data_IF_025646867948
#
_entry.id   IF_025646867948
#
_cell.length_a   1.000
_cell.length_b   1.000
_cell.length_c   1.000
_cell.angle_alpha   90.00
_cell.angle_beta   90.00
_cell.angle_gamma   90.00
#
_symmetry.space_group_name_H-M   'P 1'
#
loop_
_entity.id
_entity.type
_entity.pdbx_description
1 polymer ?
#
# COMPACT_ATOMS: atom_id res chain seq x y z
N UNK A 1 17.32 -15.53 -11.58
CA UNK A 1 16.54 -15.90 -10.02
C UNK A 1 17.46 -15.67 -8.67
N UNK A 2 18.19 -14.20 -8.61
CA UNK A 2 19.06 -14.20 -7.82
C UNK A 2 18.60 -12.66 -7.02
N UNK A 3 17.26 -12.14 -7.15
CA UNK A 3 17.29 -10.85 -6.86
C UNK A 3 16.41 -10.38 -5.69
N UNK A 4 16.05 -11.23 -5.03
CA UNK A 4 14.62 -10.88 -3.88
C UNK A 4 15.69 -11.49 -2.24
N UNK A 5 17.12 -11.74 -2.42
CA UNK A 5 17.53 -11.84 -1.23
C UNK A 5 17.70 -10.58 -0.09
N UNK A 6 17.67 -9.46 -0.71
CA UNK A 6 18.62 -8.31 0.02
C UNK A 6 17.53 -7.38 0.09
N UNK A 7 16.07 -7.51 0.39
CA UNK A 7 14.85 -6.35 0.82
C UNK A 7 15.94 -5.97 2.13
N UNK A 8 16.79 -5.73 2.37
CA UNK A 8 17.65 -5.57 3.36
C UNK A 8 16.42 -3.97 4.21
N UNK A 9 15.53 -3.93 4.62
CA UNK A 9 14.79 -2.90 4.81
C UNK A 9 15.93 -2.15 5.85
N UNK A 10 16.52 -0.95 5.27
CA UNK A 10 17.41 -0.37 6.05
C UNK A 10 16.76 0.20 7.33
N UNK A 11 16.79 0.14 8.70
CA UNK A 11 16.10 0.70 10.04
C UNK A 11 16.50 2.16 9.44
N UNK A 12 15.42 2.99 8.88
CA UNK A 12 15.23 4.29 9.12
C UNK A 12 15.20 4.72 10.56
N UNK A 13 16.27 5.29 10.96
CA UNK A 13 16.98 6.62 12.32
C UNK A 13 15.85 7.33 11.77
N UNK A 14 14.87 7.65 12.04
CA UNK A 14 13.88 8.89 12.11
C UNK A 14 14.58 9.74 13.31
N UNK A 15 15.59 10.76 12.70
CA UNK A 15 16.03 12.16 13.55
C UNK A 15 15.18 13.29 12.85
N UNK A 16 14.31 13.40 13.97
CA UNK A 16 13.36 14.64 13.83
C UNK A 16 14.03 15.34 13.55
N UNK A 17 13.12 16.27 12.10
CA UNK A 17 12.85 18.00 11.59
C UNK A 17 11.53 17.90 10.76
N UNK A 18 10.63 17.72 12.00
CA UNK A 18 8.79 17.90 11.37
C UNK A 18 9.00 19.56 10.83
N UNK A 19 9.14 20.14 9.55
CA UNK A 19 8.75 21.21 8.88
C UNK A 19 8.71 21.62 7.67
N UNK A 20 9.11 21.07 6.42
CA UNK A 20 9.06 21.35 5.15
C UNK A 20 8.31 19.82 4.50
N UNK A 21 7.96 19.27 5.02
CA UNK A 21 7.52 17.70 4.67
C UNK A 21 5.91 18.02 3.85
N UNK A 22 5.16 18.66 4.43
CA UNK A 22 3.69 18.85 4.06
C UNK A 22 3.71 19.45 2.85
N UNK A 23 4.44 19.83 1.74
CA UNK A 23 3.92 20.31 0.27
C UNK A 23 5.05 19.44 -0.44
N UNK A 24 5.31 18.85 0.01
CA UNK A 24 6.26 18.15 -1.29
C UNK A 24 5.23 16.46 -1.27
N UNK A 25 4.66 16.73 0.11
CA UNK A 25 3.44 15.36 -0.08
C UNK A 25 2.67 14.99 -1.36
N UNK A 26 1.77 16.23 -1.47
CA UNK A 26 0.95 16.33 -2.84
C UNK A 26 1.39 16.15 -3.73
N UNK A 27 2.21 16.23 -4.42
CA UNK A 27 2.95 16.06 -5.77
C UNK A 27 3.39 14.66 -5.93
N UNK A 28 4.09 13.95 -4.75
CA UNK A 28 4.38 12.68 -4.65
C UNK A 28 3.40 11.64 -5.13
N UNK A 29 2.12 12.11 -4.08
CA UNK A 29 1.12 11.11 -4.28
C UNK A 29 0.46 10.82 -6.32
N UNK A 30 0.26 12.41 -6.78
CA UNK A 30 -0.06 12.12 -8.36
C UNK A 30 0.69 11.48 -8.76
N UNK A 31 2.14 11.67 -8.50
CA UNK A 31 3.37 11.16 -9.69
C UNK A 31 3.44 9.46 -9.12
N UNK A 32 2.72 8.89 -7.82
CA UNK A 32 2.85 7.30 -7.73
C UNK A 32 0.88 6.88 -8.29
N UNK A 33 -0.10 7.73 -8.26
CA UNK A 33 -1.00 6.91 -9.18
C UNK A 33 -1.58 7.11 -10.61
N UNK A 34 -0.28 7.83 -11.01
CA UNK A 34 0.23 7.88 -12.87
C UNK A 34 1.03 6.91 -12.99
N UNK A 35 1.93 6.40 -11.88
CA UNK A 35 2.87 5.05 -11.98
C UNK A 35 1.95 4.22 -11.80
N UNK A 36 1.07 3.94 -11.72
CA UNK A 36 -0.03 3.22 -11.54
C UNK A 36 -0.92 2.69 -12.77
N UNK A 37 -1.18 3.58 -12.89
CA UNK A 37 -1.80 3.76 -14.39
C UNK A 37 -1.25 3.67 -15.63
N UNK A 38 -0.16 4.07 -15.31
CA UNK A 38 1.41 3.80 -16.46
C UNK A 38 1.57 2.37 -16.73
N UNK A 39 1.22 1.49 -15.62
CA UNK A 39 1.76 -0.18 -15.36
C UNK A 39 0.17 -0.36 -15.61
N UNK A 40 -0.82 -0.15 -15.87
CA UNK A 40 -1.58 -0.97 -16.53
C UNK A 40 -2.81 -1.00 -14.86
N UNK A 41 -2.82 -0.54 -13.99
CA UNK A 41 -3.91 -0.76 -12.81
C UNK A 41 -4.88 0.92 -13.37
N UNK A 42 -6.37 0.26 -13.48
CA UNK A 42 -7.42 0.92 -14.21
C UNK A 42 -7.74 1.92 -12.65
N UNK A 43 -7.11 2.68 -12.61
CA UNK A 43 -7.62 3.96 -11.40
C UNK A 43 -8.73 5.03 -11.72
N UNK A 44 -9.73 4.44 -11.00
CA UNK A 44 -10.88 5.36 -10.97
C UNK A 44 -10.99 6.15 -9.69
N UNK A 45 -11.32 7.20 -9.54
CA UNK A 45 -12.23 8.18 -8.70
C UNK A 45 -13.42 8.37 -8.73
N UNK A 46 -14.02 7.56 -7.89
CA UNK A 46 -15.76 7.45 -8.17
C UNK A 46 -16.34 8.68 -6.45
N UNK A 47 -16.89 9.59 -7.11
CA UNK A 47 -17.83 10.31 -5.93
C UNK A 47 -18.79 9.64 -5.50
N UNK A 48 -19.33 8.44 -5.81
CA UNK A 48 -20.91 8.07 -5.68
C UNK A 48 -20.46 6.53 -4.53
N UNK A 49 -19.30 6.93 -4.02
CA UNK A 49 -19.09 5.67 -2.91
C UNK A 49 -20.07 6.25 -1.61
N UNK A 50 -21.01 4.86 -1.15
CA UNK A 50 -21.35 4.74 0.07
C UNK A 50 -21.16 4.80 1.28
N UNK A 51 -19.47 5.34 1.66
CA UNK A 51 -18.91 5.47 2.79
C UNK A 51 -18.66 4.19 3.67
N UNK A 52 -18.57 3.35 2.78
CA UNK A 52 -17.77 1.95 3.62
C UNK A 52 -16.70 1.80 3.68
N UNK A 53 -16.24 2.41 2.46
CA UNK A 53 -14.69 2.40 2.07
C UNK A 53 -13.83 3.36 1.71
N UNK A 54 -13.25 3.85 1.56
CA UNK A 54 -11.75 4.57 1.19
C UNK A 54 -11.68 4.42 -0.06
N UNK A 55 -10.83 3.60 0.04
CA UNK A 55 -10.20 2.80 -1.31
C UNK A 55 -10.55 1.51 -1.41
N UNK A 56 -10.13 0.75 -2.91
CA UNK A 56 -10.26 -0.47 -3.09
C UNK A 56 -9.15 -0.85 -3.91
N UNK A 57 -8.41 -1.91 -3.87
CA UNK A 57 -7.83 -2.18 -4.61
C UNK A 57 -8.25 -3.88 -5.27
N UNK A 58 -8.29 -4.19 -7.05
CA UNK A 58 -9.08 -5.54 -6.81
C UNK A 58 -8.79 -6.26 -8.11
N UNK A 59 -8.50 -7.31 -8.14
CA UNK A 59 -7.95 -8.21 -9.24
C UNK A 59 -9.10 -8.71 -9.67
N UNK A 60 -10.07 -8.12 -10.71
CA UNK A 60 -10.99 -8.99 -11.65
C UNK A 60 -10.56 -9.55 -13.21
N UNK A 61 -10.76 -10.70 -13.38
CA UNK A 61 -10.22 -11.70 -14.56
C UNK A 61 -8.57 -11.11 -14.71
N UNK A 62 -8.88 -10.58 -15.58
CA UNK A 62 -7.21 -10.20 -15.72
C UNK A 62 -6.75 -8.54 -15.62
N UNK A 63 -7.70 -7.61 -15.29
CA UNK A 63 -8.09 -6.30 -15.09
C UNK A 63 -7.28 -6.06 -13.38
N UNK A 64 -6.31 -4.96 -13.39
CA UNK A 64 -6.16 -4.41 -12.09
C UNK A 64 -6.84 -2.89 -12.13
N UNK A 65 -7.78 -3.38 -11.01
CA UNK A 65 -8.82 -1.84 -10.61
C UNK A 65 -7.77 -1.30 -8.93
N UNK A 66 -7.90 0.27 -9.09
CA UNK A 66 -7.89 0.98 -8.27
C UNK A 66 -9.55 1.83 -7.80
N UNK A 67 -10.12 1.22 -6.93
CA UNK A 67 -10.98 2.73 -6.75
C UNK A 67 -10.81 3.14 -5.81
N UNK A 68 -11.09 4.66 -5.58
CA UNK A 68 -10.57 5.86 -4.67
C UNK A 68 -12.45 6.91 -4.38
N UNK A 69 -12.61 6.98 -3.49
CA UNK A 69 -13.15 7.38 -2.63
C UNK A 69 -12.65 8.67 -1.98
N UNK A 70 -12.60 9.83 -2.88
CA UNK A 70 -12.33 10.95 -2.15
C UNK A 70 -13.88 11.57 -1.42
N UNK A 71 -13.43 12.32 -0.49
CA UNK A 71 -14.55 13.35 -0.03
C UNK A 71 -15.45 13.95 -0.64
N UNK A 72 -15.61 15.60 -0.61
CA UNK A 72 -16.54 16.25 -1.38
C UNK A 72 -15.51 16.45 -2.70
N UNK A 73 -14.22 16.56 -2.79
CA UNK A 73 -13.55 16.94 -3.96
C UNK A 73 -12.19 15.82 -4.36
N UNK A 74 -11.70 16.51 -5.15
CA UNK A 74 -10.69 15.47 -6.36
C UNK A 74 -9.77 15.91 -5.45
N UNK A 75 -8.98 16.66 -4.38
CA UNK A 75 -8.13 17.50 -3.46
C UNK A 75 -8.42 16.87 -2.49
N UNK A 76 -9.32 16.08 -2.04
CA UNK A 76 -9.59 15.07 -0.77
C UNK A 76 -9.51 13.90 -0.72
N UNK A 77 -8.53 13.20 -1.80
CA UNK A 77 -8.29 11.86 -2.24
C UNK A 77 -7.14 12.12 -0.28
N UNK A 78 -7.62 11.02 0.58
CA UNK A 78 -6.02 10.36 1.49
C UNK A 78 -5.51 10.03 0.60
N UNK A 79 -4.41 10.85 1.12
CA UNK A 79 -2.56 9.93 0.60
C UNK A 79 -2.68 9.04 0.99
N UNK A 80 -2.93 8.73 2.40
CA UNK A 80 -2.92 7.44 3.07
C UNK A 80 -3.69 6.31 2.98
N UNK A 81 -4.83 6.17 2.07
CA UNK A 81 -5.62 5.71 1.08
C UNK A 81 -5.15 4.83 -0.02
N UNK A 82 -4.34 6.11 -0.49
CA UNK A 82 -3.90 5.90 -2.02
C UNK A 82 -2.28 4.61 -2.10
N UNK A 83 -1.87 5.28 -0.55
CA UNK A 83 -0.40 4.27 -0.18
C UNK A 83 -1.20 3.37 0.04
N UNK A 84 -1.99 2.79 0.55
CA UNK A 84 -2.65 1.27 1.02
C UNK A 84 -3.30 0.58 -0.18
N UNK A 85 -4.09 1.22 -0.97
CA UNK A 85 -4.20 0.34 -1.81
C UNK A 85 -2.79 0.06 -2.79
N UNK A 86 -1.91 1.04 -3.09
CA UNK A 86 -0.79 0.48 -4.33
C UNK A 86 -0.27 -0.21 -3.49
N UNK A 87 -0.15 -0.62 -1.87
CA UNK A 87 0.38 -1.70 -1.08
C UNK A 87 0.13 -2.73 -1.57
N UNK A 88 -1.49 -3.26 -2.08
CA UNK A 88 -2.28 -4.36 -1.90
C UNK A 88 -1.83 -4.49 -3.89
N UNK A 89 -1.66 -3.07 -4.27
CA UNK A 89 -0.79 -3.81 -5.81
C UNK A 89 0.35 -4.29 -5.99
N UNK A 90 1.21 -4.05 -4.88
CA UNK A 90 2.91 -4.66 -4.91
C UNK A 90 2.36 -6.11 -4.36
N UNK A 91 1.96 -6.67 -3.27
CA UNK A 91 1.60 -7.35 -3.09
C UNK A 91 0.99 -8.70 -4.26
N UNK A 92 -0.28 -7.95 -4.81
CA UNK A 92 -0.63 -8.90 -5.88
C UNK A 92 0.78 -9.29 -7.04
N UNK A 93 1.67 -8.02 -7.34
CA UNK A 93 2.71 -8.18 -8.49
C UNK A 93 3.52 -9.66 -7.63
N UNK A 94 3.96 -9.53 -6.75
CA UNK A 94 4.94 -10.11 -5.84
C UNK A 94 4.30 -11.75 -6.04
N UNK A 95 2.57 -11.82 -5.73
CA UNK A 95 2.36 -13.33 -5.13
C UNK A 95 2.23 -14.20 -6.83
N UNK A 96 1.79 -13.02 -7.48
CA UNK A 96 2.09 -13.54 -8.70
C UNK A 96 3.26 -14.23 -9.41
N UNK A 97 4.22 -13.49 -9.46
CA UNK A 97 5.76 -13.74 -9.79
C UNK A 97 6.29 -14.91 -8.74
N UNK A 98 5.74 -15.42 -7.45
CA UNK A 98 6.42 -15.99 -6.57
C UNK A 98 5.08 -17.11 -7.08
N UNK A 99 4.16 -16.74 -7.65
CA UNK A 99 3.10 -18.27 -7.71
C UNK A 99 2.64 -18.85 -6.30
N UNK A 100 2.09 -17.76 -5.73
CA UNK A 100 1.81 -17.68 -4.07
C UNK A 100 0.33 -17.21 -4.33
N UNK A 101 0.01 -17.76 -2.87
CA UNK A 101 -1.50 -17.34 -3.22
C UNK A 101 -1.88 -15.65 -2.85
N UNK A 102 -2.54 -14.48 -3.45
CA UNK A 102 -2.76 -13.70 -3.19
C UNK A 102 -2.92 -12.66 -1.95
N UNK A 103 -3.57 -13.97 -1.13
CA UNK A 103 -3.27 -13.21 0.42
C UNK A 103 -2.21 -13.30 0.97
N UNK A 104 -0.88 -13.56 0.45
CA UNK A 104 0.55 -13.48 1.14
C UNK A 104 0.80 -12.31 1.38
N UNK A 105 1.71 -11.81 2.53
CA UNK A 105 2.19 -10.51 2.47
C UNK A 105 3.42 -10.68 2.21
N UNK A 106 4.12 -9.31 1.42
CA UNK A 106 5.15 -9.16 0.83
C UNK A 106 7.11 -9.67 1.91
N UNK A 107 6.19 -9.01 2.88
CA UNK A 107 7.60 -9.43 3.99
C UNK A 107 7.10 -10.70 4.69
N UNK A 108 8.26 -11.09 4.87
CA UNK A 108 7.87 -12.53 5.53
C UNK A 108 8.20 -12.19 7.04
N UNK A 109 7.15 -13.50 7.44
CA UNK A 109 6.02 -13.29 8.80
C UNK A 109 6.44 -12.82 10.23
N UNK A 110 7.60 -13.42 10.08
CA UNK A 110 8.65 -12.82 11.61
C UNK A 110 9.14 -11.16 11.49
N UNK A 111 9.03 -11.09 10.58
CA UNK A 111 9.63 -9.29 10.42
C UNK A 111 8.55 -8.66 10.32
N UNK A 112 7.42 -9.05 9.81
CA UNK A 112 5.81 -8.03 10.08
C UNK A 112 5.36 -8.59 11.39
N UNK A 113 5.33 -9.52 11.86
CA UNK A 113 4.91 -9.57 13.42
C UNK A 113 5.95 -8.40 14.33
N UNK A 114 6.78 -8.47 13.90
CA UNK A 114 8.18 -7.89 14.47
C UNK A 114 7.57 -5.94 14.21
N UNK A 115 7.93 -6.11 13.43
CA UNK A 115 7.02 -4.33 12.91
C UNK A 115 5.73 -3.97 13.01
N UNK A 116 5.00 -4.98 13.28
CA UNK A 116 3.64 -4.30 13.50
C UNK A 116 3.51 -4.35 14.80
N UNK A 117 3.42 -5.20 15.99
CA UNK A 117 4.22 -5.06 17.26
C UNK A 117 4.77 -3.79 17.59
N UNK A 118 5.91 -3.15 16.90
CA UNK A 118 6.50 -1.92 17.18
C UNK A 118 6.16 -0.96 16.69
N UNK A 119 5.55 -0.62 15.83
CA UNK A 119 5.07 0.65 15.03
C UNK A 119 3.45 0.57 14.44
N UNK A 120 2.39 -0.36 14.89
CA UNK A 120 1.51 -0.14 14.33
C UNK A 120 0.12 0.45 15.99
N UNK A 121 -0.43 1.05 15.66
CA UNK A 121 -1.66 1.42 16.70
C UNK A 121 -2.19 0.15 17.18
N UNK A 122 -2.31 -0.12 18.45
CA UNK A 122 -3.09 -1.33 18.42
C UNK A 122 -4.75 -1.40 17.96
N UNK A 123 -5.52 0.38 17.74
CA UNK A 123 -6.41 0.63 17.57
C UNK A 123 -6.25 0.29 15.94
N UNK A 124 -5.27 0.08 14.87
CA UNK A 124 -5.13 -0.18 13.95
C UNK A 124 -5.60 -1.94 13.61
N UNK A 125 -4.51 -2.36 14.60
CA UNK A 125 -4.33 -3.72 14.95
C UNK A 125 -6.15 -3.89 15.25
N UNK A 126 -6.70 -3.44 16.10
CA UNK A 126 -8.17 -4.11 16.75
C UNK A 126 -8.96 -3.78 15.69
N UNK A 127 -9.07 -2.67 14.52
CA UNK A 127 -10.03 -2.59 13.31
C UNK A 127 -9.55 -3.24 12.42
N UNK A 128 -8.18 -4.33 11.78
CA UNK A 128 -7.83 -4.73 11.26
C UNK A 128 -8.95 -6.31 11.55
N UNK A 129 -8.10 -6.67 12.54
CA UNK A 129 -9.00 -8.14 13.30
C UNK A 129 -10.72 -7.90 13.36
N UNK A 130 -11.28 -6.44 13.63
CA UNK A 130 -12.53 -6.80 13.76
C UNK A 130 -13.17 -7.13 12.15
N UNK A 131 -12.70 -6.21 11.09
CA UNK A 131 -13.38 -5.69 9.98
C UNK A 131 -12.84 -6.52 8.62
N UNK A 132 -11.98 -7.28 9.21
CA UNK A 132 -11.33 -8.96 7.86
C UNK A 132 -11.46 -9.77 8.66
N UNK A 133 -11.38 -10.79 7.35
CA UNK A 133 -11.64 -12.31 7.51
C UNK A 133 -9.95 -12.06 7.99
N UNK A 134 -9.86 -13.62 8.86
CA UNK A 134 -8.27 -13.80 9.42
C UNK A 134 -7.16 -14.01 8.35
N UNK A 135 -7.54 -14.49 7.13
CA UNK A 135 -6.89 -15.12 6.33
C UNK A 135 -6.29 -13.98 5.40
N UNK A 136 -7.04 -12.44 5.73
CA UNK A 136 -6.53 -11.55 5.12
C UNK A 136 -5.93 -10.19 5.97
N UNK A 137 -5.94 -11.05 7.33
CA UNK A 137 -5.16 -10.04 8.64
C UNK A 137 -3.57 -9.83 8.17
N UNK A 138 -2.40 -10.67 7.53
CA UNK A 138 -1.06 -10.15 7.11
C UNK A 138 -1.27 -9.14 6.28
N UNK A 139 -1.79 -9.51 4.94
CA UNK A 139 -2.04 -8.17 4.18
C UNK A 139 -2.64 -6.65 4.13
N UNK A 140 -3.44 -7.33 5.49
CA UNK A 140 -3.96 -5.76 5.84
C UNK A 140 -3.07 -4.82 6.94
N UNK A 141 -2.21 -5.69 7.62
CA UNK A 141 -1.66 -5.13 8.62
C UNK A 141 -0.41 -4.73 7.87
N UNK A 142 0.11 -5.65 6.98
CA UNK A 142 1.16 -4.56 5.87
C UNK A 142 0.86 -3.39 5.50
N UNK A 143 -0.70 -3.55 4.55
CA UNK A 143 -0.86 -2.59 3.75
C UNK A 143 -0.62 -1.19 5.00
N UNK A 144 -1.16 -1.73 6.31
CA UNK A 144 -1.57 -0.14 7.13
C UNK A 144 -0.41 0.06 7.50
N UNK A 145 0.69 -1.12 7.94
CA UNK A 145 1.96 -0.14 8.33
C UNK A 145 2.70 0.64 7.03
N UNK A 146 3.29 0.13 6.23
CA UNK A 146 3.02 0.78 5.00
C UNK A 146 2.43 2.19 4.78
N UNK A 147 1.49 1.95 4.72
CA UNK A 147 0.36 3.67 4.70
C UNK A 147 0.92 4.58 6.22
N UNK A 148 1.20 3.91 6.93
CA UNK A 148 1.81 4.71 8.10
C UNK A 148 3.09 4.94 8.41
N UNK A 149 4.01 4.37 7.56
CA UNK A 149 5.68 4.62 7.90
C UNK A 149 6.45 4.96 6.59
N UNK A 150 5.33 4.83 5.39
CA UNK A 150 6.06 5.04 4.07
C UNK A 150 5.57 6.42 3.17
N UNK A 151 6.63 6.62 2.59
CA UNK A 151 6.28 8.03 1.69
C UNK A 151 5.50 7.51 0.41
N UNK A 152 5.07 8.45 -0.07
CA UNK A 152 4.16 7.85 -1.45
C UNK A 152 5.81 7.64 -2.48
N UNK A 153 6.67 8.27 -2.81
CA UNK A 153 8.31 8.16 -3.16
C UNK A 153 8.57 6.67 -3.05
N UNK A 154 8.56 5.95 -1.74
CA UNK A 154 8.79 4.59 -1.56
C UNK A 154 8.10 3.56 -1.57
N UNK A 155 6.68 3.87 -1.60
CA UNK A 155 5.71 3.13 -2.43
C UNK A 155 6.15 3.04 -3.78
N UNK A 156 6.49 3.94 -4.27
CA UNK A 156 6.21 4.00 -6.15
C UNK A 156 7.61 2.86 -6.24
N UNK A 157 8.98 3.43 -5.65
CA UNK A 157 10.23 2.72 -5.45
C UNK A 157 9.40 1.27 -5.41
N UNK A 158 9.41 0.64 -4.41
CA UNK A 158 8.78 -0.75 -3.83
C UNK A 158 7.94 -1.45 -5.14
N UNK A 159 7.48 -0.18 -5.91
CA UNK A 159 6.45 -0.34 -6.88
C UNK A 159 7.32 -0.83 -8.34
N UNK A 160 7.91 -0.54 -8.62
CA UNK A 160 8.81 -0.46 -9.35
C UNK A 160 9.68 -1.70 -9.40
N UNK A 161 10.05 -1.95 -8.46
CA UNK A 161 10.82 -3.12 -8.32
C UNK A 161 10.18 -4.14 -8.24
N UNK A 162 8.60 -4.09 -7.78
CA UNK A 162 8.46 -5.31 -7.76
C UNK A 162 7.11 -6.09 -8.87
N UNK A 163 7.04 -5.11 -9.33
CA UNK A 163 5.73 -4.89 -10.68
C UNK A 163 6.31 -4.90 -12.18
N UNK A 164 7.34 -3.76 -11.99
CA UNK A 164 7.77 -3.42 -13.58
C UNK A 164 9.11 -3.65 -14.31
N UNK A 165 10.32 -4.13 -12.97
CA UNK A 165 11.55 -5.12 -13.07
C UNK A 165 11.54 -6.27 -13.53
N UNK A 166 10.51 -6.99 -13.34
CA UNK A 166 10.11 -8.27 -13.43
C UNK A 166 9.84 -9.36 -14.83
#
# INVERSE_FOLDING_TARGET
MKLLKNLAIAAITAATTIAPAMARVEDSTADLLRLLADNGINVTINQDCDGTYHGVYRFVGMKREMHLCPGATIDAIDHATVRHEAVHSIQHCVNVARGTAVNTPVMDMATLVEAVNSQLPESVVTFVKTNYPQDHWAIEMEANLLELTATSDEIAELFTEACVGG
#
